data_IF_521496324570
#
_entry.id   IF_521496324570
#
_cell.length_a   1.000
_cell.length_b   1.000
_cell.length_c   1.000
_cell.angle_alpha   90.00
_cell.angle_beta   90.00
_cell.angle_gamma   90.00
#
_symmetry.space_group_name_H-M   'P 1'
#
loop_
_entity.id
_entity.type
_entity.pdbx_description
1 polymer ?
#
# COMPACT_ATOMS: atom_id res chain seq x y z
N UNK A 1 -12.32 8.47 -36.69
CA UNK A 1 -13.06 7.60 -35.46
C UNK A 1 -12.66 8.61 -34.47
N UNK A 2 -13.78 8.85 -34.16
CA UNK A 2 -13.91 9.36 -32.44
C UNK A 2 -13.08 8.55 -31.13
N UNK A 3 -12.24 9.07 -30.97
CA UNK A 3 -11.01 9.03 -30.16
C UNK A 3 -11.60 7.99 -28.96
N UNK A 4 -11.45 7.02 -28.62
CA UNK A 4 -12.01 6.52 -27.47
C UNK A 4 -11.09 7.01 -26.33
N UNK A 5 -11.99 7.14 -25.41
CA UNK A 5 -11.68 7.92 -24.22
C UNK A 5 -10.02 7.41 -23.31
N UNK A 6 -8.87 8.21 -22.99
CA UNK A 6 -8.05 7.43 -23.12
C UNK A 6 -7.59 7.30 -21.42
N UNK A 7 -7.29 6.32 -21.23
CA UNK A 7 -7.65 5.35 -19.85
C UNK A 7 -6.43 6.28 -19.01
N UNK A 8 -7.34 6.55 -17.66
CA UNK A 8 -6.45 7.32 -16.64
C UNK A 8 -6.12 6.62 -15.64
N UNK A 9 -4.78 6.07 -15.00
CA UNK A 9 -4.25 5.63 -13.97
C UNK A 9 -3.98 6.36 -12.89
N UNK A 10 -4.27 5.52 -11.70
CA UNK A 10 -4.07 6.18 -10.41
C UNK A 10 -3.00 5.56 -9.67
N UNK A 11 -2.33 6.55 -9.03
CA UNK A 11 -1.30 5.37 -7.97
C UNK A 11 -1.12 6.47 -7.01
N UNK A 12 -1.25 5.80 -5.94
CA UNK A 12 -1.04 6.23 -4.67
C UNK A 12 -0.10 5.85 -3.94
N UNK A 13 0.73 6.23 -3.17
CA UNK A 13 2.25 6.30 -3.00
C UNK A 13 2.31 6.00 -1.58
N UNK A 14 3.10 5.00 -0.99
CA UNK A 14 3.59 4.73 0.48
C UNK A 14 3.32 5.85 0.88
N UNK A 15 3.22 5.91 2.76
CA UNK A 15 3.44 7.16 3.36
C UNK A 15 2.76 6.92 4.89
N UNK A 16 2.45 5.84 5.17
CA UNK A 16 1.47 5.82 6.41
C UNK A 16 0.18 6.54 7.02
N UNK A 17 0.61 7.29 7.73
CA UNK A 17 -0.80 8.21 8.55
C UNK A 17 -1.00 9.43 7.44
N UNK A 18 0.32 9.55 6.62
CA UNK A 18 0.15 10.32 6.06
C UNK A 18 -0.70 10.65 4.56
N UNK A 19 -1.06 8.92 4.66
CA UNK A 19 -1.94 8.80 2.95
C UNK A 19 -3.44 9.35 3.30
N UNK A 20 -3.38 10.05 4.58
CA UNK A 20 -4.83 10.88 4.61
C UNK A 20 -4.34 12.24 4.09
N UNK A 21 -3.80 12.45 3.00
CA UNK A 21 -3.29 13.44 2.04
C UNK A 21 -3.97 13.44 1.01
N UNK A 22 -3.31 11.82 0.65
CA UNK A 22 -4.32 11.20 -0.25
C UNK A 22 -6.04 11.30 -1.00
N UNK A 23 -6.06 10.88 0.61
CA UNK A 23 -7.98 11.47 0.62
C UNK A 23 -8.37 12.87 0.68
N UNK A 24 -7.67 13.51 0.63
CA UNK A 24 -7.93 15.01 0.38
C UNK A 24 -7.74 15.47 -0.68
N UNK A 25 -6.91 14.94 -1.73
CA UNK A 25 -6.53 15.05 -3.04
C UNK A 25 -7.90 14.29 -3.86
N UNK A 26 -8.27 13.36 -3.13
CA UNK A 26 -9.45 12.20 -4.00
C UNK A 26 -10.57 13.36 -3.58
N UNK A 27 -10.64 13.80 -2.52
CA UNK A 27 -12.16 14.61 -2.26
C UNK A 27 -12.12 15.84 -2.96
N UNK A 28 -10.90 16.64 -3.21
CA UNK A 28 -10.81 17.78 -4.37
C UNK A 28 -11.48 17.08 -5.70
N UNK A 29 -10.90 16.05 -6.02
CA UNK A 29 -11.24 15.83 -7.49
C UNK A 29 -12.30 15.29 -8.03
N UNK A 30 -13.50 14.59 -6.74
CA UNK A 30 -14.42 14.22 -6.64
C UNK A 30 -15.50 15.66 -6.76
N UNK A 31 -15.00 17.09 -6.19
CA UNK A 31 -15.82 17.97 -6.37
C UNK A 31 -15.59 18.60 -7.51
N UNK A 32 -14.23 18.70 -8.39
CA UNK A 32 -13.96 18.98 -9.46
C UNK A 32 -14.94 18.19 -10.56
N UNK A 33 -14.64 16.97 -10.20
CA UNK A 33 -16.03 16.22 -11.47
C UNK A 33 -17.19 16.58 -11.50
N UNK A 34 -18.13 16.27 -10.35
CA UNK A 34 -19.38 17.04 -10.29
C UNK A 34 -19.87 18.35 -10.95
N UNK A 35 -18.94 19.53 -10.53
CA UNK A 35 -19.01 20.53 -11.17
C UNK A 35 -18.69 20.95 -12.59
N UNK A 36 -17.42 19.58 -13.25
CA UNK A 36 -17.20 19.60 -14.58
C UNK A 36 -17.95 18.81 -15.42
N UNK A 37 -18.24 17.33 -14.64
CA UNK A 37 -18.69 16.23 -15.64
C UNK A 37 -19.76 15.17 -14.72
N UNK A 38 -20.76 15.56 -14.10
CA UNK A 38 -21.20 14.52 -13.58
C UNK A 38 -22.09 13.85 -13.92
N UNK A 39 -22.18 13.61 -15.07
CA UNK A 39 -22.64 12.27 -15.47
C UNK A 39 -21.22 11.30 -15.56
N UNK A 40 -19.76 11.70 -15.41
CA UNK A 40 -18.70 10.64 -16.01
C UNK A 40 -18.73 9.26 -15.20
N UNK A 41 -18.12 8.29 -15.45
CA UNK A 41 -18.38 7.34 -14.80
C UNK A 41 -16.82 7.46 -13.67
N UNK A 42 -16.57 6.30 -13.47
CA UNK A 42 -15.12 6.42 -12.72
C UNK A 42 -14.14 6.99 -13.30
N UNK A 43 -13.18 8.19 -13.02
CA UNK A 43 -12.11 8.64 -13.15
C UNK A 43 -11.12 7.83 -13.59
N UNK A 44 -10.51 7.08 -13.14
CA UNK A 44 -9.44 6.35 -12.72
C UNK A 44 -9.98 4.20 -13.02
N UNK A 45 -10.04 4.27 -14.29
CA UNK A 45 -10.13 2.83 -14.13
C UNK A 45 -8.84 1.66 -14.20
N UNK A 46 -8.25 2.18 -13.91
CA UNK A 46 -6.79 1.49 -13.69
C UNK A 46 -6.29 2.06 -12.27
N UNK A 47 -6.09 1.55 -11.10
CA UNK A 47 -5.66 2.26 -9.65
C UNK A 47 -4.12 1.16 -9.51
N UNK A 48 -3.27 1.91 -8.92
CA UNK A 48 -2.03 0.96 -8.09
C UNK A 48 -2.07 1.71 -6.57
N UNK A 49 -1.71 1.05 -5.99
CA UNK A 49 -1.00 1.42 -4.77
C UNK A 49 0.15 0.48 -4.05
N UNK A 50 0.72 1.52 -3.25
CA UNK A 50 1.44 1.13 -2.28
C UNK A 50 1.53 1.30 -1.00
N UNK A 51 1.80 0.21 0.28
CA UNK A 51 1.55 0.48 1.66
C UNK A 51 0.21 1.21 1.42
N UNK A 52 -0.15 2.04 2.98
CA UNK A 52 -1.23 2.29 3.25
C UNK A 52 -1.71 3.04 1.45
N UNK A 53 -1.16 3.75 0.53
CA UNK A 53 -1.86 4.07 -0.51
C UNK A 53 -2.17 2.51 -1.36
N UNK A 54 -1.97 1.75 -0.98
CA UNK A 54 -2.58 0.48 -1.66
C UNK A 54 -4.06 0.07 -0.70
N UNK A 55 -4.42 0.60 0.82
CA UNK A 55 -5.51 0.15 1.11
C UNK A 55 -6.55 1.45 0.47
N UNK A 56 -6.14 2.57 0.59
CA UNK A 56 -6.46 3.68 0.17
C UNK A 56 -7.14 3.28 -1.96
N UNK A 57 -5.83 2.95 -2.90
CA UNK A 57 -6.52 1.82 -3.64
C UNK A 57 -7.27 1.18 -4.08
N UNK A 58 -7.73 -0.15 -3.26
CA UNK A 58 -8.78 -1.27 -2.76
C UNK A 58 -9.63 -0.97 -2.43
N UNK A 59 -9.74 0.26 -1.42
CA UNK A 59 -10.92 0.41 -0.82
C UNK A 59 -11.66 1.64 -1.82
N UNK A 60 -11.03 2.15 -2.81
CA UNK A 60 -11.71 3.00 -3.63
C UNK A 60 -11.76 2.09 -4.89
N UNK A 61 -11.18 1.11 -5.18
CA UNK A 61 -11.73 0.10 -6.28
C UNK A 61 -13.10 -0.73 -5.87
N UNK A 62 -12.98 -1.03 -5.07
CA UNK A 62 -14.31 -1.80 -4.26
C UNK A 62 -15.26 -0.98 -4.45
N UNK A 63 -15.38 0.32 -4.89
CA UNK A 63 -16.23 1.28 -5.29
C UNK A 63 -16.39 1.68 -6.51
N UNK A 64 -16.07 1.28 -7.01
CA UNK A 64 -15.34 2.17 -8.78
C UNK A 64 -16.31 2.64 -9.43
N UNK A 65 -18.18 2.11 -8.82
CA UNK A 65 -19.31 2.22 -9.69
C UNK A 65 -19.50 3.58 -9.14
N UNK A 66 -18.86 4.28 -7.96
CA UNK A 66 -19.54 5.51 -7.33
C UNK A 66 -18.17 5.84 -6.91
N UNK A 67 -18.04 6.93 -7.69
CA UNK A 67 -16.41 7.49 -7.37
C UNK A 67 -16.87 8.62 -6.18
N UNK A 68 -17.64 9.42 -5.78
CA UNK A 68 -18.53 9.90 -4.88
C UNK A 68 -18.73 9.15 -3.88
N UNK A 69 -18.99 8.15 -3.79
CA UNK A 69 -19.06 7.63 -2.35
C UNK A 69 -18.08 6.97 -2.05
N UNK A 70 -17.43 6.38 -3.10
CA UNK A 70 -16.06 5.87 -2.26
C UNK A 70 -15.41 6.74 -1.85
N UNK A 71 -14.77 8.09 -2.31
CA UNK A 71 -14.36 8.78 -1.80
C UNK A 71 -15.02 9.34 -0.15
N UNK A 72 -15.90 9.56 0.09
CA UNK A 72 -16.79 10.01 0.78
C UNK A 72 -16.51 8.83 2.10
N UNK A 73 -16.71 7.39 1.60
CA UNK A 73 -16.26 6.22 2.50
C UNK A 73 -14.63 6.59 3.32
N UNK A 74 -14.18 6.47 1.63
CA UNK A 74 -12.31 6.80 2.86
C UNK A 74 -12.10 7.62 3.58
N UNK A 75 -12.81 9.47 3.94
CA UNK A 75 -12.80 10.36 4.59
C UNK A 75 -13.40 9.90 5.66
N UNK A 76 -14.84 9.30 5.58
CA UNK A 76 -15.40 8.89 6.87
C UNK A 76 -14.01 7.94 7.86
N UNK A 77 -13.86 6.79 6.84
CA UNK A 77 -12.64 6.62 7.55
C UNK A 77 -11.00 7.23 8.00
N UNK A 78 -11.21 8.12 7.69
CA UNK A 78 -9.31 8.59 7.87
C UNK A 78 -9.95 9.38 8.76
N UNK A 79 -11.57 10.31 9.11
CA UNK A 79 -11.93 11.07 9.86
C UNK A 79 -12.02 10.17 11.01
N UNK A 80 -12.05 8.87 11.24
CA UNK A 80 -12.10 8.20 12.87
C UNK A 80 -11.76 7.37 12.70
N UNK A 81 -9.80 7.64 12.59
CA UNK A 81 -9.26 6.69 12.34
C UNK A 81 -8.37 6.74 13.55
N UNK A 82 -7.75 5.77 13.77
CA UNK A 82 -7.13 5.44 15.35
C UNK A 82 -6.05 4.69 15.43
N UNK A 83 -5.04 4.82 16.51
CA UNK A 83 -4.22 4.32 16.15
C UNK A 83 -4.70 2.37 17.15
N UNK A 84 -5.24 2.27 17.16
CA UNK A 84 -5.63 0.86 17.77
C UNK A 84 -6.37 0.28 16.91
N UNK A 85 -6.81 1.11 15.57
CA UNK A 85 -7.29 -0.20 15.05
C UNK A 85 -6.42 -0.43 13.57
N UNK A 86 -5.03 0.17 13.80
CA UNK A 86 -3.97 -0.53 13.39
C UNK A 86 -3.09 -1.59 13.97
N UNK A 87 -2.48 -1.52 15.26
CA UNK A 87 -2.02 -1.97 16.14
C UNK A 87 -2.57 -2.13 17.36
N UNK A 88 -2.17 -3.14 18.26
CA UNK A 88 -2.06 -3.00 19.51
C UNK A 88 -1.49 -2.89 20.39
N UNK A 89 -1.60 -1.49 20.94
CA UNK A 89 -0.69 -0.56 21.90
C UNK A 89 -1.17 -0.71 23.17
N UNK A 90 -1.24 -1.87 24.06
CA UNK A 90 -1.29 -2.28 25.14
C UNK A 90 0.33 -2.07 25.58
N UNK A 91 0.36 -0.83 26.81
CA UNK A 91 1.51 -0.68 27.32
C UNK A 91 2.20 -2.23 27.74
N UNK A 92 1.62 -2.94 28.30
CA UNK A 92 1.86 -4.16 28.84
C UNK A 92 2.47 -5.07 27.65
N UNK A 93 1.73 -4.83 26.49
CA UNK A 93 2.17 -5.71 25.27
C UNK A 93 3.63 -5.35 24.39
N UNK A 94 3.71 -3.87 24.00
CA UNK A 94 4.72 -2.87 23.84
C UNK A 94 6.21 -3.16 24.84
N UNK A 95 6.04 -3.15 25.73
CA UNK A 95 6.96 -2.90 26.66
C UNK A 95 7.82 -4.44 27.01
N UNK A 96 6.55 -5.47 27.09
CA UNK A 96 7.11 -7.38 26.91
C UNK A 96 7.60 -7.31 25.50
N UNK A 97 7.37 -6.69 24.38
CA UNK A 97 8.00 -6.89 23.22
C UNK A 97 9.01 -6.07 23.07
N UNK A 98 9.55 -4.73 23.38
CA UNK A 98 10.70 -4.04 23.87
C UNK A 98 11.20 -4.53 24.61
N UNK A 99 11.04 -5.20 25.69
CA UNK A 99 12.20 -5.84 26.66
C UNK A 99 12.73 -7.41 25.93
N UNK A 100 12.39 -8.02 25.52
CA UNK A 100 12.32 -9.38 24.47
C UNK A 100 13.15 -9.14 23.57
N UNK A 101 12.94 -7.58 22.53
CA UNK A 101 13.69 -7.52 21.83
C UNK A 101 15.09 -7.02 22.17
N UNK A 102 15.10 -6.16 23.36
CA UNK A 102 16.79 -5.71 24.08
C UNK A 102 17.54 -7.28 24.46
N UNK A 103 16.69 -7.72 25.05
CA UNK A 103 17.51 -8.95 25.99
C UNK A 103 17.78 -9.96 24.31
N UNK A 104 17.30 -10.16 23.13
CA UNK A 104 17.65 -10.14 22.14
C UNK A 104 18.81 -9.92 21.17
N UNK A 105 18.73 -8.75 21.30
CA UNK A 105 19.80 -7.99 20.64
C UNK A 105 21.18 -7.90 21.88
N UNK A 106 21.05 -8.28 23.32
CA UNK A 106 21.76 -8.05 24.19
C UNK A 106 22.38 -9.93 24.13
N UNK A 107 21.83 -10.77 23.98
CA UNK A 107 22.28 -11.83 24.81
C UNK A 107 21.45 -13.20 23.34
N UNK A 108 21.14 -12.49 22.23
CA UNK A 108 20.25 -12.84 21.17
C UNK A 108 21.49 -14.25 20.52
N UNK A 109 22.30 -14.28 20.29
CA UNK A 109 23.52 -15.13 19.81
C UNK A 109 23.42 -16.25 20.70
N UNK A 110 23.19 -16.08 21.90
CA UNK A 110 23.54 -17.42 22.75
C UNK A 110 22.08 -18.46 22.57
N UNK A 111 20.97 -17.50 22.84
CA UNK A 111 19.60 -17.55 23.37
C UNK A 111 19.20 -18.70 21.55
N UNK A 112 19.20 -18.01 20.55
CA UNK A 112 19.32 -18.60 19.38
C UNK A 112 19.36 -19.50 19.20
N UNK A 113 19.94 -20.34 19.66
CA UNK A 113 21.15 -21.95 20.00
C UNK A 113 20.11 -22.63 20.61
N UNK A 114 19.25 -21.81 21.81
CA UNK A 114 18.33 -22.93 23.19
C UNK A 114 17.34 -22.56 22.37
N UNK A 115 16.32 -21.65 21.87
CA UNK A 115 15.00 -21.48 21.78
C UNK A 115 14.88 -20.90 20.48
N UNK A 116 13.58 -22.32 19.39
CA UNK A 116 13.27 -21.57 18.39
C UNK A 116 12.17 -20.59 18.52
N UNK A 117 11.98 -19.85 19.26
CA UNK A 117 11.27 -18.40 19.75
C UNK A 117 12.01 -17.05 19.16
N UNK A 118 11.54 -16.86 17.57
CA UNK A 118 12.35 -15.79 16.80
C UNK A 118 11.45 -15.14 16.69
N UNK A 119 11.43 -14.10 17.55
CA UNK A 119 10.37 -12.86 17.52
C UNK A 119 10.19 -12.28 16.12
N UNK A 120 8.79 -12.09 15.40
CA UNK A 120 8.45 -12.07 14.11
C UNK A 120 7.86 -10.47 13.81
N UNK A 121 8.13 -9.55 14.82
CA UNK A 121 7.86 -8.00 14.77
C UNK A 121 7.02 -7.08 15.91
N UNK A 122 7.43 -6.09 16.21
CA UNK A 122 7.68 -5.21 17.42
C UNK A 122 6.06 -5.16 18.16
N UNK A 123 4.96 -5.19 16.36
CA UNK A 123 3.24 -5.25 16.68
C UNK A 123 2.64 -5.84 16.03
N UNK A 124 1.42 -6.41 16.62
CA UNK A 124 0.39 -6.97 16.12
C UNK A 124 -0.65 -6.09 15.24
N UNK A 125 -0.42 -6.37 13.61
CA UNK A 125 -1.51 -5.93 13.20
C UNK A 125 -2.89 -6.44 12.55
N UNK A 126 -3.16 -6.95 13.55
CA UNK A 126 -4.56 -7.80 13.87
C UNK A 126 -6.07 -6.93 13.95
N UNK A 127 -5.42 -5.60 14.30
CA UNK A 127 -6.93 -4.90 14.51
C UNK A 127 -6.85 -4.25 12.60
N UNK A 128 -6.01 -3.77 12.17
CA UNK A 128 -5.28 -3.23 10.94
C UNK A 128 -6.52 -4.81 9.96
N UNK A 129 -5.91 -6.05 10.18
CA UNK A 129 -6.66 -7.45 9.44
C UNK A 129 -8.21 -7.26 9.70
N UNK A 130 -8.57 -6.32 11.06
CA UNK A 130 -10.09 -7.05 10.96
C UNK A 130 -10.69 -5.58 10.18
N UNK A 131 -9.95 -4.11 10.31
CA UNK A 131 -10.51 -3.06 9.32
C UNK A 131 -10.60 -3.20 8.12
N UNK A 132 -9.83 -4.14 7.62
CA UNK A 132 -9.29 -4.56 6.08
C UNK A 132 -10.52 -4.93 5.58
N UNK A 133 -10.92 -6.11 6.62
CA UNK A 133 -11.69 -7.23 6.27
C UNK A 133 -13.15 -6.87 6.19
N UNK A 134 -13.40 -5.48 7.11
CA UNK A 134 -14.89 -4.56 6.76
C UNK A 134 -14.55 -3.68 5.59
N UNK A 135 -13.60 -3.14 5.07
CA UNK A 135 -13.27 -2.22 3.97
C UNK A 135 -13.53 -3.13 2.54
N UNK A 136 -12.66 -4.03 2.69
CA UNK A 136 -12.10 -4.53 1.47
C UNK A 136 -13.06 -6.04 0.81
N UNK A 137 -13.80 -6.34 -0.17
CA UNK A 137 -14.26 -7.46 -0.13
C UNK A 137 -13.70 -7.43 -2.26
N UNK A 138 -12.95 -8.84 -2.10
CA UNK A 138 -12.69 -9.03 -3.06
C UNK A 138 -13.84 -9.89 -4.00
N UNK A 139 -15.03 -10.44 -3.87
CA UNK A 139 -16.20 -10.28 -4.26
C UNK A 139 -16.60 -8.89 -4.96
N UNK A 140 -16.45 -7.71 -4.81
CA UNK A 140 -16.45 -6.63 -4.40
C UNK A 140 -15.91 -6.30 -5.79
N UNK A 141 -14.53 -6.39 -6.28
CA UNK A 141 -13.61 -5.92 -6.26
C UNK A 141 -13.51 -6.53 -8.01
N UNK A 142 -13.93 -8.04 -8.12
CA UNK A 142 -14.39 -9.13 -9.02
C UNK A 142 -15.69 -8.40 -9.69
N UNK A 143 -16.54 -7.46 -9.14
CA UNK A 143 -18.08 -7.49 -9.89
C UNK A 143 -17.71 -6.08 -10.40
N UNK A 144 -16.98 -4.99 -9.95
CA UNK A 144 -16.35 -3.32 -10.46
C UNK A 144 -15.57 -3.58 -11.35
N UNK A 145 -14.65 -4.95 -11.94
CA UNK A 145 -14.27 -5.69 -12.68
C UNK A 145 -14.95 -6.46 -14.15
N UNK A 146 -16.07 -7.00 -13.64
CA UNK A 146 -17.06 -7.48 -14.41
C UNK A 146 -18.59 -6.59 -14.91
N UNK A 147 -18.12 -5.41 -14.43
CA UNK A 147 -19.31 -4.70 -14.78
C UNK A 147 -18.56 -3.29 -15.38
N UNK A 148 -17.43 -3.53 -15.83
CA UNK A 148 -16.39 -2.42 -16.61
C UNK A 148 -15.99 -1.29 -15.59
N UNK A 149 -16.57 -0.99 -14.45
CA UNK A 149 -16.36 0.39 -14.06
C UNK A 149 -14.66 0.15 -12.67
N UNK A 150 -13.76 -1.29 -13.13
CA UNK A 150 -12.79 -1.14 -12.71
C UNK A 150 -11.96 -1.89 -13.85
N UNK A 151 -10.62 -1.58 -14.65
CA UNK A 151 -10.38 -1.95 -15.43
C UNK A 151 -9.32 -3.13 -14.49
N UNK A 152 -8.44 -2.35 -14.15
CA UNK A 152 -7.30 -3.56 -13.14
C UNK A 152 -7.35 -2.31 -12.38
N UNK A 153 -6.31 -4.08 -10.91
CA UNK A 153 -6.15 -3.19 -9.44
C UNK A 153 -4.62 -3.09 -9.31
N UNK A 154 -3.64 -2.80 -8.90
CA UNK A 154 -2.26 -3.41 -8.48
C UNK A 154 -2.44 -2.67 -6.74
N UNK A 155 -1.33 -3.66 -6.43
CA UNK A 155 -0.79 -3.50 -5.06
C UNK A 155 0.61 -3.96 -4.95
N UNK A 156 1.56 -3.52 -4.43
CA UNK A 156 2.70 -3.22 -4.61
C UNK A 156 3.64 -3.99 -3.10
N UNK A 157 4.60 -4.69 -3.23
CA UNK A 157 5.34 -5.37 -1.84
C UNK A 157 6.87 -5.60 -1.98
N UNK A 158 6.88 -5.73 -1.07
CA UNK A 158 8.91 -5.88 -1.34
C UNK A 158 9.09 -7.69 -0.84
N UNK A 159 9.45 -8.51 -1.85
CA UNK A 159 9.86 -10.00 -0.93
C UNK A 159 11.09 -9.92 -0.64
N UNK A 160 11.44 -10.52 0.63
CA UNK A 160 12.24 -10.57 1.54
C UNK A 160 13.59 -12.22 1.25
N UNK A 161 12.61 -12.88 0.29
CA UNK A 161 13.62 -13.93 -0.18
C UNK A 161 14.38 -13.75 -1.12
N UNK A 162 13.17 -13.29 -2.60
CA UNK A 162 13.67 -12.89 -3.98
C UNK A 162 14.55 -11.45 -3.86
N UNK A 163 14.22 -10.86 -2.95
CA UNK A 163 14.67 -9.66 -2.87
C UNK A 163 14.31 -8.49 -3.87
N UNK A 164 13.22 -9.12 -4.63
CA UNK A 164 12.26 -8.59 -5.77
C UNK A 164 11.19 -7.32 -5.04
N UNK A 165 11.15 -6.44 -5.95
CA UNK A 165 9.81 -5.51 -5.91
C UNK A 165 8.45 -6.44 -6.77
N UNK A 166 7.23 -7.04 -5.69
CA UNK A 166 6.75 -7.19 -6.89
C UNK A 166 5.19 -6.36 -6.78
N UNK A 167 4.80 -6.70 -7.92
CA UNK A 167 3.25 -6.47 -8.38
C UNK A 167 2.20 -6.98 -8.00
N UNK A 168 1.69 -7.32 -7.51
CA UNK A 168 0.26 -8.20 -7.38
C UNK A 168 -0.74 -7.36 -8.19
N UNK A 169 -1.49 -7.77 -9.22
CA UNK A 169 -2.13 -7.25 -9.95
C UNK A 169 -3.80 -8.18 -10.24
N UNK A 170 -4.36 -7.41 -10.61
CA UNK A 170 -6.22 -8.09 -10.99
C UNK A 170 -6.47 -7.59 -12.34
N UNK A 171 -6.68 -7.86 -13.28
CA UNK A 171 -7.06 -7.19 -14.47
C UNK A 171 -8.93 -8.11 -15.46
N UNK A 172 -9.46 -7.32 -15.24
CA UNK A 172 -9.90 -7.70 -16.68
C UNK A 172 -9.70 -8.23 -18.21
N UNK A 173 -8.89 -7.25 -18.07
CA UNK A 173 -7.72 -7.77 -19.37
C UNK A 173 -6.72 -9.06 -19.30
N UNK A 174 -6.65 -9.80 -20.01
CA UNK A 174 -5.27 -11.07 -20.22
C UNK A 174 -4.21 -10.15 -20.79
N UNK A 175 -3.87 -9.68 -19.14
CA UNK A 175 -2.55 -8.69 -19.57
C UNK A 175 -1.03 -9.56 -19.08
N UNK A 176 -0.09 -10.17 -19.52
CA UNK A 176 0.73 -11.14 -19.32
C UNK A 176 1.99 -10.09 -18.34
N UNK A 177 1.87 -11.37 -17.15
CA UNK A 177 2.94 -10.93 -16.36
C UNK A 177 4.44 -10.37 -16.89
N UNK A 178 4.77 -9.50 -16.53
CA UNK A 178 6.10 -9.18 -16.85
C UNK A 178 6.85 -9.15 -15.84
N UNK A 179 8.26 -9.25 -16.47
CA UNK A 179 9.22 -9.28 -14.77
C UNK A 179 10.29 -8.11 -15.60
N UNK A 180 11.55 -7.07 -15.01
CA UNK A 180 12.49 -6.49 -15.17
C UNK A 180 13.16 -7.00 -13.93
N UNK A 181 14.51 -5.95 -14.65
CA UNK A 181 15.20 -5.64 -13.36
C UNK A 181 14.84 -5.82 -12.12
N UNK A 182 14.62 -6.42 -11.24
CA UNK A 182 14.46 -6.27 -9.62
C UNK A 182 13.01 -6.21 -9.30
N UNK A 183 12.11 -6.39 -10.34
CA UNK A 183 10.75 -6.19 -11.01
C UNK A 183 10.01 -7.32 -11.26
N UNK A 184 9.11 -8.03 -10.38
CA UNK A 184 7.97 -9.17 -10.82
C UNK A 184 6.65 -8.71 -11.03
N UNK A 185 6.14 -9.06 -11.75
CA UNK A 185 4.82 -8.79 -11.99
C UNK A 185 3.85 -10.02 -11.60
N UNK A 186 3.07 -10.43 -10.55
CA UNK A 186 2.21 -11.60 -10.65
C UNK A 186 0.39 -11.39 -10.81
N UNK A 187 0.23 -12.28 -11.43
CA UNK A 187 -1.65 -11.63 -11.55
C UNK A 187 -2.07 -12.73 -10.28
N UNK A 188 -2.67 -12.02 -9.51
CA UNK A 188 -3.42 -12.61 -8.67
C UNK A 188 -5.03 -11.76 -8.12
N UNK A 189 -5.25 -12.49 -7.79
CA UNK A 189 -7.03 -11.95 -7.38
C UNK A 189 -6.27 -10.62 -5.69
N UNK A 190 -6.77 -9.88 -5.56
CA UNK A 190 -6.29 -9.09 -4.32
C UNK A 190 -7.26 -9.12 -3.24
N UNK A 191 -6.27 -9.46 -2.26
CA UNK A 191 -6.88 -10.07 -1.60
C UNK A 191 -6.23 -9.45 -0.30
N UNK A 192 -6.81 -9.51 1.23
CA UNK A 192 -6.35 -8.84 2.22
C UNK A 192 -5.00 -9.14 2.72
N UNK A 193 -4.45 -10.21 2.67
CA UNK A 193 -3.04 -10.46 2.42
C UNK A 193 -1.88 -9.80 2.03
N UNK A 194 -2.48 -9.49 0.62
CA UNK A 194 -1.63 -8.45 0.02
C UNK A 194 -1.31 -6.82 0.23
N UNK A 195 -2.44 -6.72 0.99
CA UNK A 195 -2.73 -5.36 1.40
C UNK A 195 -1.99 -5.57 2.98
N UNK A 196 -1.75 -6.36 3.63
CA UNK A 196 -1.29 -6.43 4.91
C UNK A 196 0.08 -6.67 4.48
N UNK A 197 0.38 -7.26 3.68
CA UNK A 197 2.28 -7.47 3.15
C UNK A 197 2.60 -6.14 2.62
N UNK A 198 1.92 -5.75 1.86
CA UNK A 198 2.01 -3.96 1.20
C UNK A 198 2.24 -2.94 2.44
N UNK A 199 1.85 -3.17 3.43
CA UNK A 199 1.92 -2.29 4.54
C UNK A 199 2.52 -3.11 5.84
N UNK A 200 3.35 -3.92 5.86
CA UNK A 200 4.09 -4.47 6.08
C UNK A 200 5.26 -3.90 6.53
N UNK A 201 5.49 -3.28 7.54
CA UNK A 201 6.85 -2.09 7.44
C UNK A 201 7.60 -2.95 8.38
N UNK A 202 9.24 -3.58 7.83
CA UNK A 202 10.06 -4.03 8.36
C UNK A 202 10.31 -4.13 10.09
N UNK A 203 10.76 -4.69 10.54
CA UNK A 203 10.51 -4.76 12.06
C UNK A 203 9.37 -4.32 12.85
N UNK A 204 8.34 -3.85 12.45
CA UNK A 204 7.35 -2.91 12.97
C UNK A 204 5.90 -3.91 13.04
N UNK A 205 5.29 -4.12 11.59
CA UNK A 205 4.73 -5.55 11.36
C UNK A 205 5.52 -6.89 10.69
N UNK A 206 4.41 -7.50 11.22
CA UNK A 206 4.96 -9.24 10.89
C UNK A 206 4.86 -9.36 9.36
N UNK A 207 6.09 -10.08 8.70
CA UNK A 207 5.79 -10.06 7.19
C UNK A 207 4.60 -11.15 7.06
N UNK A 208 4.33 -10.66 5.40
CA UNK A 208 3.06 -11.66 5.27
C UNK A 208 3.75 -13.09 4.11
N UNK A 209 3.28 -13.92 4.01
CA UNK A 209 3.43 -15.00 3.27
C UNK A 209 2.63 -15.07 1.95
N UNK A 210 2.76 -15.17 1.22
CA UNK A 210 2.21 -14.59 -0.48
C UNK A 210 2.42 -16.16 -1.20
N UNK A 211 1.78 -16.30 -2.12
CA UNK A 211 2.30 -17.05 -3.43
C UNK A 211 2.87 -16.18 -4.14
N UNK A 212 4.31 -16.52 -5.16
CA UNK A 212 4.68 -15.59 -6.29
C UNK A 212 4.91 -16.98 -6.89
N UNK A 213 4.97 -17.17 -7.98
CA UNK A 213 5.19 -18.35 -9.35
C UNK A 213 4.84 -19.92 -8.43
N UNK A 214 4.20 -19.81 -7.85
CA UNK A 214 4.35 -21.23 -7.13
C UNK A 214 4.82 -21.60 -5.68
N UNK A 215 5.47 -20.58 -5.10
CA UNK A 215 5.90 -20.73 -4.06
C UNK A 215 5.60 -19.90 -3.20
N UNK A 216 6.13 -19.97 -1.76
CA UNK A 216 5.19 -19.46 -0.38
C UNK A 216 6.69 -18.13 -0.33
N UNK A 217 6.50 -16.86 -0.27
CA UNK A 217 7.30 -15.79 -0.25
C UNK A 217 7.15 -15.11 0.86
N UNK A 218 7.79 -14.66 1.83
CA UNK A 218 7.48 -13.78 2.93
C UNK A 218 7.86 -12.20 2.25
N UNK A 219 6.80 -11.21 2.57
CA UNK A 219 6.63 -10.28 1.94
C UNK A 219 6.22 -8.98 3.09
N UNK A 220 7.10 -7.80 2.59
CA UNK A 220 6.56 -6.86 3.71
C UNK A 220 6.75 -5.18 2.62
N UNK A 221 6.70 -4.50 3.20
CA UNK A 221 6.15 -2.67 2.76
C UNK A 221 6.48 -2.76 1.57
N UNK A 222 6.54 -2.45 0.34
CA UNK A 222 6.46 -1.79 -0.93
C UNK A 222 7.33 -0.61 -0.85
N UNK A 223 6.58 -0.17 0.02
CA UNK A 223 7.74 1.50 -0.40
C UNK A 223 9.03 1.51 0.11
N UNK A 224 9.51 0.45 0.74
CA UNK A 224 11.26 -0.13 1.03
C UNK A 224 12.04 -0.18 -0.17
N UNK A 225 11.58 0.15 -1.28
CA UNK A 225 12.46 0.05 -2.67
C UNK A 225 11.60 0.45 -3.60
N UNK A 226 10.56 1.07 -3.50
CA UNK A 226 10.02 1.88 -4.55
C UNK A 226 8.41 2.68 -4.04
N UNK A 227 8.91 4.24 -3.28
CA UNK A 227 7.53 4.60 -2.43
C UNK A 227 6.59 4.85 -3.91
N UNK A 228 6.67 5.18 -4.91
CA UNK A 228 5.39 5.49 -6.38
C UNK A 228 5.51 4.83 -7.25
N UNK A 229 5.39 3.34 -7.62
CA UNK A 229 5.60 3.11 -8.69
C UNK A 229 4.72 3.04 -9.87
N UNK A 230 5.10 4.26 -10.75
CA UNK A 230 3.98 4.32 -11.62
C UNK A 230 4.11 3.19 -12.82
N UNK A 231 5.09 2.21 -13.21
CA UNK A 231 5.10 1.41 -14.60
C UNK A 231 4.06 0.31 -13.97
N UNK A 232 3.95 -0.11 -13.26
CA UNK A 232 2.28 -0.94 -12.68
C UNK A 232 0.98 -0.79 -13.81
N UNK A 233 0.83 1.33 -12.99
CA UNK A 233 -0.23 1.58 -13.73
C UNK A 233 0.06 1.74 -15.51
N UNK A 234 1.22 2.05 -15.92
CA UNK A 234 1.29 2.36 -17.38
C UNK A 234 0.92 0.33 -18.01
N UNK A 235 1.97 -0.71 -17.34
CA UNK A 235 1.74 -2.05 -17.78
C UNK A 235 0.13 -2.24 -18.14
N UNK A 236 -0.88 -1.96 -17.06
CA UNK A 236 -2.11 -2.61 -16.94
C UNK A 236 -2.77 -1.13 -18.13
N UNK A 237 -2.45 -0.79 -19.15
CA UNK A 237 -2.65 0.06 -20.01
C UNK A 237 -3.00 1.37 -19.39
N UNK A 238 -2.81 2.73 -18.60
CA UNK A 238 -2.80 3.17 -18.53
C UNK A 238 -2.22 4.08 -19.10
N UNK A 239 -2.88 5.61 -20.33
CA UNK A 239 -2.36 6.14 -21.13
C UNK A 239 -2.27 7.13 -20.42
N UNK A 240 -2.55 7.94 -19.57
CA UNK A 240 -2.16 8.95 -18.64
C UNK A 240 -1.94 8.48 -17.06
N UNK A 241 -1.32 9.30 -16.25
CA UNK A 241 -1.28 8.61 -14.79
C UNK A 241 -1.17 9.86 -14.38
N UNK A 242 -2.06 9.81 -13.14
CA UNK A 242 -2.07 10.85 -11.99
C UNK A 242 -1.35 10.20 -10.89
N UNK A 243 -0.06 10.78 -10.25
CA UNK A 243 0.68 10.15 -9.32
C UNK A 243 -0.17 11.11 -7.89
N UNK A 244 -0.32 10.84 -6.60
CA UNK A 244 -0.73 11.69 -5.96
C UNK A 244 0.11 11.16 -4.57
N UNK A 245 1.05 11.25 -4.54
CA UNK A 245 2.58 11.60 -3.16
C UNK A 245 2.12 11.65 -1.80
N UNK A 246 2.79 11.01 -0.98
CA UNK A 246 2.44 11.01 0.23
C UNK A 246 3.65 11.94 1.06
N UNK A 247 4.58 12.03 0.56
CA UNK A 247 6.62 12.57 0.73
C UNK A 247 5.96 14.01 1.24
N UNK A 248 7.02 14.47 1.82
CA UNK A 248 7.40 15.58 1.75
C UNK A 248 8.12 16.18 0.51
N UNK A 249 7.61 17.47 -0.75
CA UNK A 249 8.44 17.74 -1.06
C UNK A 249 9.98 18.48 -0.10
N UNK A 250 10.53 18.27 -0.26
CA UNK A 250 11.77 19.58 0.73
C UNK A 250 12.43 20.24 -0.59
N UNK A 251 11.56 21.61 -0.60
CA UNK A 251 12.39 22.47 -0.96
C UNK A 251 13.76 22.35 -0.79
N UNK A 252 15.10 22.05 -1.93
CA UNK A 252 16.35 22.43 -1.80
C UNK A 252 16.25 23.89 -0.47
N UNK A 253 17.41 23.50 0.95
CA UNK A 253 17.61 24.80 1.29
C UNK A 253 18.54 25.21 0.31
N UNK A 254 18.00 26.96 0.49
CA UNK A 254 18.58 27.72 -0.40
C UNK A 254 20.27 27.60 -0.14
N UNK A 255 20.63 27.73 1.00
CA UNK A 255 21.73 27.65 1.58
C UNK A 255 21.87 26.02 2.25
N UNK A 256 23.16 25.26 1.93
CA UNK A 256 23.52 24.11 2.53
C UNK A 256 24.26 24.05 4.07
N UNK A 257 23.53 24.32 5.19
CA UNK A 257 23.65 24.61 6.55
C UNK A 257 24.33 22.75 6.71
N UNK A 258 25.80 23.43 6.85
CA UNK A 258 26.58 22.06 7.38
C UNK A 258 26.44 21.48 8.34
N UNK A 259 26.03 20.28 8.76
CA UNK A 259 26.16 19.74 10.01
C UNK A 259 27.20 19.60 10.51
N UNK A 260 28.09 20.03 11.83
CA UNK A 260 28.87 19.76 12.03
C UNK A 260 29.31 18.69 13.11
N UNK A 261 27.44 18.25 13.93
CA UNK A 261 27.83 16.68 14.34
C UNK A 261 27.17 15.89 13.69
N UNK A 262 27.61 14.72 14.32
CA UNK A 262 27.19 13.45 13.53
C UNK A 262 25.61 13.65 13.98
N UNK A 263 24.82 12.30 12.78
CA UNK A 263 23.86 12.80 12.71
C UNK A 263 23.27 11.59 13.98
N UNK A 264 21.51 12.41 14.84
CA UNK A 264 21.47 10.70 15.08
C UNK A 264 20.66 9.52 15.04
N UNK A 265 20.32 8.69 15.94
CA UNK A 265 19.93 7.42 15.01
C UNK A 265 18.27 7.88 14.23
N UNK A 266 17.48 8.18 15.06
CA UNK A 266 16.24 8.86 14.53
C UNK A 266 16.38 10.31 13.04
N UNK A 267 17.89 10.83 12.54
CA UNK A 267 18.25 11.54 11.77
C UNK A 267 18.43 10.47 10.25
N UNK A 268 19.33 9.29 11.31
CA UNK A 268 19.89 8.47 9.80
C UNK A 268 18.42 6.90 9.45
N UNK A 269 17.39 7.09 10.56
CA UNK A 269 16.34 5.90 9.80
C UNK A 269 15.66 6.91 8.96
#
# INVERSE_FOLDING_TARGET
MPDSPSITGLVLSGGGARAAYQVGVLRALARIRRELAPESANPFPVIAGTSAGAINAAALACRADDFDAAVAGLCHVWENFSADQVYRSDSLGVIRTGARWLTMMSIGWVIARWRRARPRSLLDNKPLELLLNRLISTERLHLMMREGHLHALAVTASSYGSGLHVTFYDSISDIVPWTRSQRLAVRASITVPHLLASSAIPFVFPAVALAIDGHTEYCGDGSMRQAAPISPAVHLGAERVLVVGAGRMHEPPGERAGSSEYPNLAQIA
#
